data_IF_136973964753
#
_entry.id   IF_136973964753
#
_cell.length_a   1.000
_cell.length_b   1.000
_cell.length_c   1.000
_cell.angle_alpha   90.00
_cell.angle_beta   90.00
_cell.angle_gamma   90.00
#
_symmetry.space_group_name_H-M   'P 1'
#
loop_
_entity.id
_entity.type
_entity.pdbx_description
1 polymer ?
#
# COMPACT_ATOMS: atom_id res chain seq x y z
N UNK A 1 9.55 6.98 -5.89
CA UNK A 1 9.34 5.79 -4.81
C UNK A 1 7.44 6.10 -4.62
N UNK A 2 7.14 5.27 -4.45
CA UNK A 2 5.61 4.91 -4.26
C UNK A 2 5.30 3.61 -2.82
N UNK A 3 4.45 4.06 -2.07
CA UNK A 3 3.64 3.41 -1.16
C UNK A 3 2.04 2.38 -1.68
N UNK A 4 2.07 1.13 -1.59
CA UNK A 4 0.97 0.45 -1.28
C UNK A 4 0.24 -0.21 -0.61
N UNK A 5 -0.74 -0.28 -0.52
CA UNK A 5 -1.28 -0.70 0.58
C UNK A 5 -2.56 -2.00 -0.01
N UNK A 6 -1.74 -3.04 0.32
CA UNK A 6 -2.23 -4.31 -0.35
C UNK A 6 -3.71 -4.72 -0.01
N UNK A 7 -4.76 -4.66 -1.11
CA UNK A 7 -6.10 -5.56 -0.71
C UNK A 7 -6.57 -6.03 0.38
N UNK A 8 -6.76 -6.07 1.44
CA UNK A 8 -7.47 -6.77 2.45
C UNK A 8 -7.92 -8.41 2.02
N UNK A 9 -7.03 -9.59 2.21
CA UNK A 9 -7.52 -10.93 2.38
C UNK A 9 -9.34 -10.72 2.17
N UNK A 10 -9.63 -11.53 1.27
CA UNK A 10 -10.89 -11.62 1.08
C UNK A 10 -11.94 -12.75 2.03
N UNK A 11 -10.90 -13.45 3.07
CA UNK A 11 -11.28 -14.39 4.05
C UNK A 11 -12.03 -13.39 5.81
N UNK A 12 -11.36 -12.18 5.29
CA UNK A 12 -11.27 -11.33 6.36
C UNK A 12 -10.10 -12.17 7.64
N UNK A 13 -9.61 -12.43 7.48
CA UNK A 13 -8.68 -13.18 8.57
C UNK A 13 -7.17 -13.27 8.04
N UNK A 14 -6.57 -11.78 9.06
CA UNK A 14 -4.93 -11.68 9.02
C UNK A 14 -4.59 -12.39 9.97
N UNK A 15 -3.25 -13.17 9.96
CA UNK A 15 -2.38 -13.43 11.25
C UNK A 15 -0.89 -12.67 10.65
N UNK A 16 -0.18 -12.74 11.79
CA UNK A 16 1.23 -12.13 11.24
C UNK A 16 1.38 -13.13 11.20
N UNK A 17 1.26 -14.77 12.19
CA UNK A 17 1.81 -15.98 11.07
C UNK A 17 2.16 -16.00 9.56
N UNK A 18 0.98 -15.93 8.92
CA UNK A 18 0.92 -16.02 7.33
C UNK A 18 1.47 -14.47 6.83
N UNK A 19 1.46 -13.35 7.58
CA UNK A 19 2.27 -12.02 7.24
C UNK A 19 3.65 -11.99 6.92
N UNK A 20 4.03 -11.94 8.09
CA UNK A 20 5.28 -12.48 8.25
C UNK A 20 5.94 -13.60 7.29
N UNK A 21 5.34 -14.75 7.19
CA UNK A 21 5.69 -16.01 6.52
C UNK A 21 6.10 -15.11 4.99
N UNK A 22 4.76 -15.08 4.63
CA UNK A 22 4.75 -14.14 3.23
C UNK A 22 5.64 -12.83 2.85
N UNK A 23 6.03 -11.86 3.53
CA UNK A 23 7.19 -11.49 3.78
C UNK A 23 8.34 -11.35 3.69
N UNK A 24 8.52 -12.74 3.90
CA UNK A 24 9.86 -13.32 4.34
C UNK A 24 10.38 -14.43 3.20
N UNK A 25 9.00 -14.48 1.97
CA UNK A 25 9.81 -15.59 1.38
C UNK A 25 9.74 -15.05 0.09
N UNK A 26 10.05 -15.53 -0.96
CA UNK A 26 10.17 -14.66 -1.98
C UNK A 26 9.22 -15.06 -3.21
N UNK A 27 8.66 -14.13 -3.81
CA UNK A 27 7.10 -14.82 -4.44
C UNK A 27 7.44 -15.65 -5.68
N UNK A 28 8.81 -15.93 -5.56
CA UNK A 28 9.02 -16.77 -7.00
C UNK A 28 9.58 -18.78 -6.72
N UNK A 29 8.92 -18.74 -5.51
CA UNK A 29 8.93 -20.26 -4.35
C UNK A 29 7.10 -20.81 -4.87
N UNK A 30 7.35 -21.89 -5.37
CA UNK A 30 6.25 -22.82 -5.74
C UNK A 30 5.96 -22.87 -4.66
N UNK A 31 4.65 -23.35 -4.04
CA UNK A 31 4.02 -24.44 -3.37
C UNK A 31 4.59 -25.78 -3.46
N UNK A 32 5.60 -26.44 -4.51
CA UNK A 32 5.85 -27.77 -4.36
C UNK A 32 7.39 -27.84 -3.37
N UNK A 33 7.85 -26.44 -3.84
CA UNK A 33 9.34 -26.09 -2.46
C UNK A 33 8.86 -25.98 -1.20
N UNK A 34 7.73 -25.13 -1.00
CA UNK A 34 7.20 -25.25 0.63
C UNK A 34 6.98 -26.93 1.19
N UNK A 35 5.95 -27.25 -0.22
CA UNK A 35 5.71 -28.75 0.90
C UNK A 35 6.73 -29.76 0.62
N UNK A 36 7.69 -29.58 0.10
CA UNK A 36 8.75 -30.78 -0.19
C UNK A 36 9.16 -30.54 1.56
N UNK A 37 9.17 -29.25 1.98
CA UNK A 37 9.31 -29.26 3.67
C UNK A 37 8.42 -29.70 4.60
N UNK A 38 7.42 -30.00 3.93
CA UNK A 38 6.72 -30.47 5.07
C UNK A 38 6.16 -31.96 4.75
N UNK A 39 6.85 -32.82 3.91
CA UNK A 39 6.21 -34.23 3.64
C UNK A 39 7.51 -34.97 4.94
N UNK A 40 8.41 -34.72 5.75
CA UNK A 40 9.47 -35.81 6.55
C UNK A 40 9.14 -35.74 7.63
N UNK A 41 8.20 -34.94 8.35
CA UNK A 41 8.13 -35.21 9.82
C UNK A 41 6.37 -35.24 10.14
N UNK A 42 5.65 -36.53 10.04
CA UNK A 42 4.65 -36.95 10.61
C UNK A 42 4.88 -36.36 12.11
N UNK A 43 3.71 -36.30 12.72
CA UNK A 43 3.40 -35.75 14.73
C UNK A 43 4.40 -34.58 15.48
N UNK A 44 3.85 -33.23 14.69
CA UNK A 44 3.38 -32.56 15.78
C UNK A 44 2.16 -31.69 15.48
N UNK A 45 1.25 -31.62 16.60
CA UNK A 45 0.29 -30.86 15.77
C UNK A 45 0.10 -29.37 16.50
N UNK A 46 0.97 -28.49 16.36
CA UNK A 46 1.31 -26.71 16.54
C UNK A 46 2.67 -26.66 16.03
N UNK A 47 3.49 -27.01 15.63
CA UNK A 47 4.04 -26.18 14.86
C UNK A 47 3.73 -24.93 13.32
N UNK A 48 4.09 -24.13 13.52
CA UNK A 48 3.29 -22.63 12.54
C UNK A 48 4.20 -22.77 11.40
N UNK A 49 3.59 -22.03 10.25
CA UNK A 49 4.12 -22.30 8.87
C UNK A 49 5.16 -21.73 9.10
N UNK A 50 5.84 -20.61 10.09
CA UNK A 50 6.79 -20.13 10.25
C UNK A 50 7.55 -20.80 10.87
N UNK A 51 7.83 -21.20 11.79
CA UNK A 51 8.71 -22.60 12.35
C UNK A 51 9.09 -23.15 11.28
N UNK A 52 8.07 -24.21 10.54
CA UNK A 52 8.57 -25.09 9.52
C UNK A 52 9.61 -24.15 7.96
N UNK A 53 9.61 -22.86 8.05
CA UNK A 53 10.24 -21.94 7.06
C UNK A 53 11.87 -21.80 7.89
N UNK A 54 11.44 -21.55 9.10
CA UNK A 54 12.66 -21.48 9.75
C UNK A 54 13.77 -23.16 9.42
N UNK A 55 12.69 -23.90 9.73
CA UNK A 55 13.34 -25.30 10.10
C UNK A 55 13.96 -25.75 8.25
N UNK A 56 13.26 -25.50 7.60
CA UNK A 56 14.15 -25.28 6.11
C UNK A 56 14.92 -24.74 6.06
N UNK A 57 14.86 -23.28 6.41
CA UNK A 57 16.48 -22.64 6.03
C UNK A 57 17.39 -23.18 6.77
N UNK A 58 17.27 -23.35 8.10
CA UNK A 58 18.20 -23.71 8.99
C UNK A 58 18.85 -25.52 8.51
N UNK A 59 18.25 -26.07 7.76
CA UNK A 59 18.79 -27.61 6.82
C UNK A 59 19.23 -27.53 5.49
N UNK A 60 18.86 -26.29 4.93
CA UNK A 60 20.00 -25.56 3.55
C UNK A 60 21.36 -25.09 3.98
N UNK A 61 21.78 -24.93 5.38
CA UNK A 61 22.81 -24.27 5.69
C UNK A 61 24.08 -24.59 5.13
N UNK A 62 24.39 -25.95 4.50
CA UNK A 62 25.57 -25.96 3.60
C UNK A 62 26.35 -25.15 2.74
N UNK A 63 25.53 -24.10 1.96
CA UNK A 63 26.75 -23.13 1.02
C UNK A 63 26.16 -22.07 1.07
N UNK A 64 26.57 -21.25 1.74
CA UNK A 64 26.74 -19.42 1.30
C UNK A 64 25.75 -18.78 2.13
N UNK A 65 25.55 -18.97 3.25
CA UNK A 65 24.77 -17.99 4.30
C UNK A 65 25.51 -17.37 5.16
N UNK A 66 26.02 -15.81 4.84
CA UNK A 66 26.55 -14.81 5.14
C UNK A 66 25.54 -14.21 5.91
N UNK A 67 25.04 -14.59 7.42
CA UNK A 67 24.47 -13.45 8.15
C UNK A 67 25.41 -12.44 8.32
N UNK A 68 24.61 -11.52 7.69
CA UNK A 68 25.62 -10.08 8.29
C UNK A 68 24.54 -9.46 9.22
N UNK A 69 24.86 -10.07 10.48
CA UNK A 69 24.41 -9.38 11.46
C UNK A 69 25.20 -8.30 11.49
N UNK A 70 24.32 -7.36 10.97
CA UNK A 70 25.16 -6.04 11.78
C UNK A 70 23.52 -4.99 12.51
N UNK A 71 23.90 -5.32 14.31
CA UNK A 71 23.24 -4.27 15.03
C UNK A 71 23.47 -3.04 14.57
N UNK A 72 22.48 -2.26 14.00
CA UNK A 72 21.79 -0.97 13.64
C UNK A 72 21.93 -0.18 14.81
N UNK A 73 22.09 0.70 15.33
CA UNK A 73 22.15 1.62 16.29
C UNK A 73 20.90 1.75 17.53
N UNK A 74 19.56 1.19 16.94
CA UNK A 74 18.38 1.10 17.17
C UNK A 74 17.84 -0.42 17.61
N UNK A 75 18.82 -0.89 17.80
CA UNK A 75 18.12 -2.24 18.27
C UNK A 75 17.31 -3.17 17.06
N UNK A 76 18.29 -2.89 15.76
CA UNK A 76 17.38 -3.35 14.80
C UNK A 76 18.22 -4.38 13.68
N UNK A 77 17.40 -5.71 13.91
CA UNK A 77 18.73 -6.58 13.60
C UNK A 77 18.71 -7.00 11.99
N UNK A 78 19.28 -7.20 11.20
CA UNK A 78 19.14 -7.54 10.00
C UNK A 78 19.56 -8.54 9.29
N UNK A 79 18.92 -9.24 9.06
CA UNK A 79 18.97 -11.15 8.58
C UNK A 79 18.59 -11.06 7.23
N UNK A 80 19.93 -11.76 6.26
CA UNK A 80 19.68 -12.48 5.09
C UNK A 80 18.70 -13.65 5.31
N UNK A 81 18.02 -13.70 4.91
CA UNK A 81 16.51 -14.84 4.84
C UNK A 81 16.26 -15.52 3.55
N UNK A 82 16.97 -16.73 2.93
CA UNK A 82 16.96 -16.98 1.57
C UNK A 82 16.87 -16.20 0.52
N UNK A 83 18.13 -15.29 0.57
CA UNK A 83 18.42 -14.18 -0.38
C UNK A 83 17.72 -13.04 -0.36
N UNK A 84 16.25 -13.15 0.89
CA UNK A 84 16.28 -11.57 1.05
C UNK A 84 16.43 -11.46 2.37
N UNK A 85 16.82 -9.89 2.14
CA UNK A 85 17.13 -9.19 3.35
C UNK A 85 16.11 -8.75 4.13
N UNK A 86 16.08 -9.01 5.23
CA UNK A 86 15.03 -8.75 6.52
C UNK A 86 15.68 -8.11 7.66
N UNK A 87 14.69 -7.12 7.89
CA UNK A 87 15.07 -6.37 9.25
C UNK A 87 13.97 -5.90 9.99
N UNK A 88 13.85 -6.08 11.12
CA UNK A 88 13.13 -5.87 12.28
C UNK A 88 13.31 -5.60 13.46
N UNK A 89 12.13 -5.04 14.24
CA UNK A 89 12.61 -4.52 16.00
C UNK A 89 12.02 -5.89 16.85
N UNK A 90 11.71 -6.72 16.25
CA UNK A 90 11.38 -7.98 17.49
C UNK A 90 12.53 -8.29 18.50
N UNK A 91 12.11 -9.64 18.92
CA UNK A 91 13.06 -10.36 19.76
C UNK A 91 14.02 -11.00 18.30
N UNK A 92 13.58 -12.03 17.78
CA UNK A 92 14.43 -12.19 16.37
C UNK A 92 13.58 -12.81 15.24
N UNK A 93 13.59 -12.48 14.13
CA UNK A 93 12.36 -12.86 12.61
C UNK A 93 11.66 -14.82 13.21
N UNK A 94 12.62 -15.27 13.58
CA UNK A 94 11.78 -16.83 14.32
C UNK A 94 10.72 -16.52 15.20
N UNK A 95 10.98 -15.40 16.18
CA UNK A 95 9.60 -15.01 17.51
C UNK A 95 9.25 -14.34 16.61
N UNK A 96 9.50 -13.46 15.52
CA UNK A 96 8.17 -11.93 15.04
C UNK A 96 6.80 -12.14 15.17
N UNK A 97 6.65 -13.25 14.58
CA UNK A 97 5.43 -13.42 14.36
C UNK A 97 4.12 -14.16 15.95
N UNK A 98 4.96 -14.68 16.55
CA UNK A 98 4.57 -14.75 17.99
C UNK A 98 4.47 -13.86 18.89
N UNK A 99 5.43 -12.95 19.14
CA UNK A 99 5.83 -11.83 19.77
C UNK A 99 4.91 -11.18 19.20
N UNK A 100 4.05 -10.67 17.96
CA UNK A 100 3.11 -9.60 17.59
C UNK A 100 1.73 -10.40 17.98
N UNK A 101 1.78 -11.37 17.81
CA UNK A 101 0.58 -12.12 18.55
C UNK A 101 0.36 -11.54 19.49
N UNK A 102 1.02 -12.08 20.64
CA UNK A 102 1.61 -11.92 21.89
C UNK A 102 0.65 -10.63 22.77
N UNK A 103 1.38 -9.61 21.96
CA UNK A 103 1.37 -8.14 22.10
C UNK A 103 -0.43 -7.84 21.64
N UNK A 104 -0.72 -8.00 20.28
CA UNK A 104 -1.84 -8.01 19.46
C UNK A 104 -3.27 -8.80 21.04
N UNK A 105 -2.84 -9.96 21.56
CA UNK A 105 -3.90 -10.53 22.56
C UNK A 105 -3.96 -9.43 23.69
N UNK A 106 -2.81 -8.54 24.03
CA UNK A 106 -2.93 -7.52 25.37
C UNK A 106 -3.55 -6.35 24.71
N UNK A 107 -3.90 -6.49 23.94
CA UNK A 107 -4.66 -4.91 23.56
C UNK A 107 -5.97 -4.26 24.62
N UNK A 108 -6.13 -3.46 24.75
CA UNK A 108 -7.28 -2.82 24.88
C UNK A 108 -8.22 -2.56 24.03
N UNK A 109 -8.90 -3.18 23.50
CA UNK A 109 -9.74 -3.15 22.55
C UNK A 109 -10.99 -3.90 22.48
N UNK A 110 -11.73 -3.78 21.92
CA UNK A 110 -13.09 -4.37 21.84
C UNK A 110 -12.89 -5.84 20.74
N UNK A 111 -12.25 -6.70 20.47
CA UNK A 111 -11.56 -7.81 19.89
C UNK A 111 -12.93 -8.06 18.48
N UNK A 112 -14.19 -7.63 18.96
CA UNK A 112 -14.88 -8.12 17.43
C UNK A 112 -14.53 -7.33 16.10
N UNK A 113 -14.28 -6.64 16.25
CA UNK A 113 -14.15 -5.80 14.36
C UNK A 113 -12.40 -4.90 14.34
N UNK A 114 -11.77 -5.62 14.94
CA UNK A 114 -10.43 -4.82 14.69
C UNK A 114 -9.13 -5.88 14.31
N UNK A 115 -8.92 -5.64 13.21
CA UNK A 115 -7.47 -6.11 12.69
C UNK A 115 -6.26 -5.63 13.04
N UNK A 116 -5.06 -6.16 14.12
CA UNK A 116 -3.99 -5.76 14.19
C UNK A 116 -3.27 -5.72 13.36
N UNK A 117 -2.98 -6.41 12.38
CA UNK A 117 -2.50 -6.95 11.40
C UNK A 117 -1.86 -5.45 10.18
N UNK A 118 -0.95 -4.60 10.11
CA UNK A 118 -1.71 -3.63 8.80
C UNK A 118 0.00 -4.38 7.96
N UNK A 119 -0.06 -3.99 6.79
CA UNK A 119 0.67 -4.07 5.80
C UNK A 119 0.80 -3.53 4.85
N UNK A 120 2.06 -2.79 4.45
CA UNK A 120 2.13 -1.81 2.96
C UNK A 120 3.54 -2.71 2.58
N UNK A 121 3.81 -1.74 1.16
CA UNK A 121 4.88 -2.15 0.10
C UNK A 121 5.46 -0.88 -0.14
N UNK A 122 6.94 -0.43 0.14
CA UNK A 122 7.77 0.51 -0.71
C UNK A 122 7.89 0.26 -1.92
N UNK A 123 8.09 0.75 -2.75
CA UNK A 123 8.88 0.57 -4.25
C UNK A 123 9.28 1.72 -5.05
N UNK A 124 10.53 1.63 -5.40
CA UNK A 124 11.30 2.12 -5.87
C UNK A 124 11.25 2.18 -7.39
N UNK A 125 11.05 3.45 -8.50
CA UNK A 125 11.49 3.16 -10.23
C UNK A 125 12.45 1.75 -10.46
N UNK A 126 12.76 1.03 -11.53
CA UNK A 126 12.96 0.16 -11.79
C UNK A 126 14.77 0.67 -12.06
N UNK A 127 14.76 1.28 -12.48
CA UNK A 127 16.44 2.38 -12.24
C UNK A 127 16.91 2.59 -11.19
N UNK A 128 16.16 3.06 -10.23
CA UNK A 128 16.78 3.34 -8.79
C UNK A 128 17.63 2.18 -7.88
N UNK A 129 18.58 2.08 -7.38
CA UNK A 129 19.07 1.51 -6.32
C UNK A 129 19.13 1.56 -5.06
N UNK A 130 18.34 2.31 -4.18
CA UNK A 130 18.93 2.52 -2.85
C UNK A 130 19.59 1.46 -2.36
N UNK A 131 20.48 2.51 -1.48
CA UNK A 131 21.17 1.37 -0.54
C UNK A 131 20.67 1.04 0.64
N UNK A 132 21.15 0.00 1.64
CA UNK A 132 21.01 -0.68 2.91
C UNK A 132 20.00 1.01 3.49
N UNK A 133 20.92 1.39 3.78
CA UNK A 133 20.79 2.41 5.24
C UNK A 133 19.30 3.49 4.30
N UNK A 134 19.20 4.22 2.89
CA UNK A 134 18.06 4.69 3.01
C UNK A 134 17.10 3.79 2.60
N UNK A 135 16.82 2.64 2.42
CA UNK A 135 15.89 1.63 2.92
C UNK A 135 15.41 1.38 4.23
N UNK A 136 16.41 1.21 4.77
CA UNK A 136 16.22 1.37 6.46
C UNK A 136 15.91 2.49 6.84
N UNK A 137 15.77 4.04 6.26
CA UNK A 137 15.66 4.97 7.03
C UNK A 137 14.15 5.57 6.10
N UNK A 138 13.82 4.69 4.83
CA UNK A 138 12.95 4.76 4.41
C UNK A 138 11.17 4.03 5.01
N UNK A 139 11.51 2.78 5.88
CA UNK A 139 10.67 2.01 6.32
C UNK A 139 10.38 2.87 7.65
N UNK A 140 11.33 3.38 8.42
CA UNK A 140 10.96 4.16 10.15
C UNK A 140 10.88 5.27 9.47
N UNK A 141 10.85 5.94 8.46
CA UNK A 141 9.97 7.41 8.24
C UNK A 141 8.88 7.00 7.95
N UNK A 142 8.57 6.39 7.40
CA UNK A 142 7.24 5.92 7.54
C UNK A 142 6.27 5.43 8.43
N UNK A 143 6.65 4.73 9.38
CA UNK A 143 6.12 3.93 10.60
C UNK A 143 5.99 5.66 11.01
N UNK A 144 7.08 6.31 11.26
CA UNK A 144 6.83 7.78 12.05
C UNK A 144 5.54 8.28 11.39
N UNK A 145 5.50 8.66 10.47
CA UNK A 145 4.59 9.35 9.68
C UNK A 145 2.96 8.83 10.16
N UNK A 146 3.37 7.10 9.86
CA UNK A 146 1.62 6.44 10.55
C UNK A 146 1.25 6.57 11.66
N UNK A 147 2.04 7.35 12.65
CA UNK A 147 2.31 7.06 13.86
C UNK A 147 2.85 5.76 14.56
N UNK A 148 3.51 5.04 13.92
CA UNK A 148 3.51 3.09 14.24
C UNK A 148 5.22 3.10 14.72
N UNK A 149 5.99 4.10 14.95
CA UNK A 149 7.44 4.74 14.97
C UNK A 149 7.75 3.39 15.93
N UNK A 150 7.26 3.17 16.86
CA UNK A 150 7.41 2.33 18.60
C UNK A 150 6.45 1.25 17.98
N UNK A 151 5.86 0.46 17.57
CA UNK A 151 5.30 -0.80 17.07
C UNK A 151 6.42 -1.31 16.66
N UNK A 152 5.62 -2.74 17.17
CA UNK A 152 6.69 -4.07 16.30
C UNK A 152 6.25 -4.10 15.17
N UNK A 153 7.47 -4.51 14.32
CA UNK A 153 8.09 -4.96 12.66
C UNK A 153 8.79 -5.79 12.33
N UNK A 154 8.20 -5.99 10.91
CA UNK A 154 9.12 -7.08 10.32
C UNK A 154 9.10 -6.26 8.79
N UNK A 155 10.31 -6.01 8.39
CA UNK A 155 10.18 -6.07 6.68
C UNK A 155 11.51 -6.45 6.03
N UNK A 156 11.23 -7.23 4.67
CA UNK A 156 11.59 -8.08 3.89
C UNK A 156 11.80 -7.08 2.45
N UNK A 157 13.15 -7.37 1.56
CA UNK A 157 13.51 -6.29 0.70
C UNK A 157 13.70 -7.50 -0.40
N UNK A 158 12.45 -7.29 -1.49
CA UNK A 158 12.43 -8.12 -2.85
C UNK A 158 12.70 -7.59 -3.78
N UNK A 159 13.59 -8.27 -4.25
CA UNK A 159 14.05 -7.64 -5.62
C UNK A 159 13.70 -9.03 -7.21
N UNK A 160 12.59 -9.63 -6.49
CA UNK A 160 12.08 -10.50 -7.90
C UNK A 160 11.40 -9.96 -8.88
N UNK A 161 10.66 -8.75 -8.62
CA UNK A 161 10.34 -7.83 -9.61
C UNK A 161 11.25 -6.81 -10.25
N UNK A 162 10.93 -6.57 -11.56
CA UNK A 162 11.65 -5.11 -11.98
C UNK A 162 12.08 -3.70 -11.41
N UNK A 163 11.23 -3.86 -10.09
CA UNK A 163 11.15 -2.51 -8.89
C UNK A 163 12.13 -3.27 -7.82
N UNK A 164 13.06 -2.47 -7.48
CA UNK A 164 13.14 -2.98 -5.81
C UNK A 164 11.87 -2.54 -4.78
N UNK A 165 11.31 -3.59 -3.96
CA UNK A 165 10.11 -3.16 -3.17
C UNK A 165 10.74 -3.71 -1.88
N UNK A 166 9.95 -3.13 -0.69
CA UNK A 166 9.94 -3.70 0.92
C UNK A 166 8.89 -3.63 1.14
N UNK A 167 8.42 -5.15 1.53
CA UNK A 167 6.94 -5.39 2.39
C UNK A 167 7.24 -4.96 3.72
N UNK A 168 6.55 -4.41 4.50
CA UNK A 168 6.54 -4.03 6.09
C UNK A 168 5.43 -4.28 6.91
N UNK A 169 5.65 -5.65 7.27
CA UNK A 169 4.41 -6.10 8.37
C UNK A 169 4.79 -5.05 9.32
N UNK A 170 3.56 -4.79 10.13
CA UNK A 170 3.19 -3.43 11.32
C UNK A 170 2.56 -4.47 12.14
N UNK A 171 2.35 -4.51 13.72
CA UNK A 171 1.52 -4.86 14.80
C UNK A 171 0.94 -3.52 15.04
N UNK A 172 -0.42 -2.99 14.75
CA UNK A 172 -1.47 -2.01 15.22
C UNK A 172 -0.67 -1.56 16.30
N UNK A 173 -1.22 -2.90 17.46
CA UNK A 173 -1.15 -2.70 18.60
C UNK A 173 0.40 -2.01 19.58
N UNK A 174 0.39 -0.89 19.74
CA UNK A 174 1.41 -0.65 20.77
C UNK A 174 1.95 -1.47 21.77
N UNK A 175 3.35 -1.99 21.91
CA UNK A 175 4.05 -2.68 23.03
C UNK A 175 3.49 -2.68 24.31
N UNK A 176 3.59 -1.06 24.24
CA UNK A 176 3.57 -0.77 25.99
C UNK A 176 2.38 -0.70 26.53
N UNK A 177 1.32 0.32 25.76
CA UNK A 177 0.15 0.75 26.09
C UNK A 177 -0.84 0.11 25.40
N UNK A 178 -0.59 -1.12 25.22
CA UNK A 178 -1.81 -1.95 24.69
C UNK A 178 -2.89 -0.85 23.84
N UNK A 179 -2.48 0.35 23.06
CA UNK A 179 -3.74 0.76 22.14
C UNK A 179 -3.54 0.37 20.90
N UNK A 180 -4.28 0.10 20.16
CA UNK A 180 -4.65 0.16 18.72
C UNK A 180 -4.36 1.29 17.98
N UNK A 181 -3.83 1.70 17.09
CA UNK A 181 -3.36 3.01 16.25
C UNK A 181 -4.07 2.89 15.03
N UNK A 182 -4.68 3.75 14.89
CA UNK A 182 -5.69 4.48 13.89
C UNK A 182 -5.07 4.77 12.83
N UNK A 183 -5.57 3.50 11.47
CA UNK A 183 -4.94 3.91 10.25
C UNK A 183 -5.37 4.90 9.23
N UNK A 184 -6.30 5.89 9.87
CA UNK A 184 -7.18 6.31 9.00
C UNK A 184 -6.24 7.59 8.26
N UNK A 185 -6.27 7.87 7.24
CA UNK A 185 -5.39 8.25 5.84
C UNK A 185 -4.25 8.07 5.74
N UNK A 186 -3.77 6.49 6.05
CA UNK A 186 -2.75 5.74 6.06
C UNK A 186 -2.02 6.40 4.42
N UNK A 187 -3.19 5.86 3.48
CA UNK A 187 -2.37 5.97 2.04
C UNK A 187 -2.09 7.48 2.13
N UNK A 188 -2.92 8.96 2.66
CA UNK A 188 -2.30 9.75 2.40
C UNK A 188 -1.14 10.40 3.12
N UNK A 189 -0.55 9.41 3.91
CA UNK A 189 0.45 9.74 5.04
C UNK A 189 1.75 9.05 4.52
N UNK A 190 1.41 8.23 3.53
CA UNK A 190 2.28 7.27 3.25
C UNK A 190 2.74 7.99 2.26
N UNK A 191 1.77 8.56 1.13
CA UNK A 191 2.14 9.17 0.11
C UNK A 191 2.71 10.05 -0.08
N UNK A 192 2.57 11.14 0.73
CA UNK A 192 3.39 12.22 1.47
C UNK A 192 4.99 12.00 2.11
N UNK A 193 5.04 11.04 2.61
CA UNK A 193 6.53 10.43 3.50
C UNK A 193 7.39 9.80 2.44
N UNK A 194 6.70 9.51 1.20
CA UNK A 194 7.65 9.23 0.19
C UNK A 194 8.27 10.61 -0.67
N UNK A 195 7.46 11.48 -1.05
CA UNK A 195 7.63 13.06 -1.30
C UNK A 195 9.04 12.99 -0.69
N UNK A 196 8.47 13.46 0.78
CA UNK A 196 9.33 13.32 1.77
C UNK A 196 10.82 12.60 1.41
N UNK A 197 10.94 11.38 1.33
CA UNK A 197 12.22 10.77 1.33
C UNK A 197 12.81 11.16 -0.10
N UNK A 198 11.83 10.60 -1.32
CA UNK A 198 12.74 11.59 -2.36
C UNK A 198 13.26 12.92 -2.28
N UNK A 199 12.98 13.80 -1.89
CA UNK A 199 13.41 15.32 -1.32
C UNK A 199 14.93 14.77 -0.59
N UNK A 200 14.73 13.82 0.71
CA UNK A 200 15.62 13.82 1.47
C UNK A 200 17.28 12.79 0.93
N UNK A 201 16.50 11.72 -0.16
CA UNK A 201 17.84 10.75 -0.66
C UNK A 201 17.98 11.00 -1.57
N UNK A 202 16.88 11.64 -2.65
CA UNK A 202 17.65 12.55 -3.83
C UNK A 202 16.67 10.82 -5.03
N UNK A 203 15.32 10.38 -4.74
CA UNK A 203 15.51 9.69 -5.14
C UNK A 203 14.19 9.89 -6.72
N UNK A 204 13.88 9.71 -7.74
CA UNK A 204 12.70 10.00 -8.36
C UNK A 204 11.61 10.15 -8.23
N UNK A 205 10.83 11.31 -8.13
CA UNK A 205 9.38 11.80 -7.98
C UNK A 205 8.40 11.06 -8.63
N UNK A 206 7.75 10.15 -7.86
CA UNK A 206 6.85 9.29 -8.46
C UNK A 206 5.27 9.65 -8.16
N UNK A 207 4.41 9.28 -8.98
CA UNK A 207 2.55 10.12 -8.84
C UNK A 207 1.98 9.31 -7.57
N UNK A 208 1.40 10.30 -6.65
CA UNK A 208 0.60 9.93 -5.60
C UNK A 208 -0.16 11.56 -5.28
N UNK A 209 -1.51 11.42 -4.65
CA UNK A 209 -1.64 12.27 -4.24
C UNK A 209 -1.23 13.83 -3.55
N UNK A 210 -0.09 13.68 -3.31
CA UNK A 210 0.77 14.67 -3.04
C UNK A 210 1.94 14.41 -3.97
N UNK A 211 2.49 15.59 -4.08
CA UNK A 211 3.83 16.68 -5.74
C UNK A 211 4.54 16.92 -4.90
N UNK A 212 5.61 17.50 -5.50
CA UNK A 212 6.81 18.28 -5.24
C UNK A 212 6.04 19.73 -6.44
N UNK A 213 6.35 20.63 -5.45
CA UNK A 213 5.89 21.79 -6.26
C UNK A 213 7.54 22.36 -5.75
N UNK A 214 7.81 24.25 -6.71
CA UNK A 214 9.00 24.51 -6.81
C UNK A 214 9.12 24.86 -5.44
N UNK A 215 10.43 25.32 -5.03
CA UNK A 215 11.51 25.42 -3.97
C UNK A 215 11.22 24.02 -2.93
N UNK A 216 10.74 22.74 -3.30
CA UNK A 216 11.18 21.85 -2.56
C UNK A 216 9.85 21.33 -1.44
N UNK A 217 8.45 22.76 -1.87
CA UNK A 217 7.45 22.31 -1.38
C UNK A 217 7.09 21.16 -1.50
N UNK A 218 5.90 19.99 -0.25
CA UNK A 218 5.40 18.99 -0.66
C UNK A 218 3.35 19.63 -0.94
N UNK A 219 3.05 19.46 -2.04
CA UNK A 219 1.49 19.68 -2.19
C UNK A 219 0.91 19.08 -2.32
N UNK A 220 -0.42 18.72 -2.00
CA UNK A 220 -2.03 18.14 -2.46
C UNK A 220 -2.21 18.46 -3.64
N UNK A 221 -2.18 17.39 -4.71
CA UNK A 221 -3.16 17.30 -5.68
C UNK A 221 -4.34 18.08 -5.78
N UNK A 222 -4.51 18.84 -6.86
CA UNK A 222 -6.35 19.57 -6.64
C UNK A 222 -6.80 17.96 -7.19
N UNK A 223 -8.58 18.10 -6.85
CA UNK A 223 -9.39 17.38 -7.52
C UNK A 223 -9.78 16.46 -8.89
N UNK A 224 -9.44 18.17 -9.29
CA UNK A 224 -9.34 17.71 -11.59
C UNK A 224 -7.43 17.03 -11.67
N UNK A 225 -6.67 17.09 -10.62
CA UNK A 225 -5.35 16.89 -11.51
C UNK A 225 -5.38 15.00 -11.08
N UNK A 226 -6.00 14.97 -9.66
CA UNK A 226 -6.44 13.77 -9.24
C UNK A 226 -7.15 12.51 -9.98
N UNK A 227 -8.05 13.60 -11.05
CA UNK A 227 -9.15 13.14 -11.76
C UNK A 227 -8.84 12.23 -12.96
N UNK A 228 -8.04 13.69 -13.37
CA UNK A 228 -6.78 13.31 -14.35
C UNK A 228 -6.01 12.15 -14.45
N UNK A 229 -5.21 11.84 -13.66
CA UNK A 229 -4.29 10.84 -13.45
C UNK A 229 -5.07 9.54 -13.19
N UNK A 230 -6.15 9.61 -12.48
CA UNK A 230 -7.08 8.50 -12.77
C UNK A 230 -7.80 8.03 -13.96
N UNK A 231 -8.54 9.17 -15.19
CA UNK A 231 -8.78 8.81 -16.33
C UNK A 231 -7.27 8.35 -17.02
N UNK A 232 -6.40 8.96 -16.73
CA UNK A 232 -5.04 8.47 -17.48
C UNK A 232 -4.38 6.91 -17.16
N UNK A 233 -4.69 6.64 -15.84
CA UNK A 233 -4.44 5.36 -15.32
C UNK A 233 -5.40 4.12 -15.86
N UNK A 234 -6.31 4.61 -16.14
CA UNK A 234 -7.53 3.43 -16.51
C UNK A 234 -7.49 3.80 -18.55
N UNK A 235 -6.46 4.18 -18.79
CA UNK A 235 -6.36 4.04 -20.17
C UNK A 235 -7.01 5.41 -21.01
N UNK A 236 -7.56 5.97 -20.15
CA UNK A 236 -8.79 6.97 -21.04
C UNK A 236 -8.05 8.41 -20.97
N UNK A 237 -8.22 8.88 -22.44
CA UNK A 237 -7.61 10.06 -22.62
C UNK A 237 -7.87 11.62 -22.21
N UNK A 238 -8.93 11.85 -21.60
CA UNK A 238 -9.57 12.59 -21.04
C UNK A 238 -10.56 12.03 -19.94
N UNK A 239 -10.93 13.50 -18.62
CA UNK A 239 -11.15 12.95 -17.51
C UNK A 239 -13.09 13.19 -17.81
N UNK A 240 -13.63 12.36 -17.44
CA UNK A 240 -15.57 12.71 -17.61
C UNK A 240 -15.31 14.37 -17.55
N UNK A 241 -15.20 14.95 -16.75
CA UNK A 241 -15.29 16.40 -16.56
C UNK A 241 -14.97 16.98 -17.95
N UNK A 242 -13.49 16.98 -18.32
CA UNK A 242 -12.90 17.57 -19.86
C UNK A 242 -14.13 16.98 -20.48
N UNK A 243 -14.58 15.95 -20.65
CA UNK A 243 -15.45 15.37 -22.02
C UNK A 243 -17.14 16.31 -21.74
N UNK A 244 -17.51 16.28 -21.03
CA UNK A 244 -18.53 17.05 -20.61
C UNK A 244 -18.43 18.97 -20.81
N UNK A 245 -17.54 18.94 -20.58
CA UNK A 245 -16.78 20.48 -20.55
C UNK A 245 -16.28 20.46 -22.34
N UNK A 246 -16.23 20.04 -22.95
CA UNK A 246 -15.69 19.72 -24.56
C UNK A 246 -16.60 19.66 -25.40
N UNK A 247 -17.38 18.81 -24.95
CA UNK A 247 -18.87 18.22 -25.55
C UNK A 247 -19.95 19.09 -24.75
N UNK A 248 -20.68 19.05 -24.09
CA UNK A 248 -22.29 19.90 -23.69
C UNK A 248 -22.07 20.92 -23.64
N UNK A 249 -20.94 21.48 -22.63
CA UNK A 249 -20.97 23.11 -22.81
C UNK A 249 -20.82 23.58 -23.41
N UNK A 250 -19.57 23.75 -24.02
CA UNK A 250 -19.07 24.02 -25.54
C UNK A 250 -20.30 24.24 -26.53
N UNK A 251 -21.01 22.95 -26.68
CA UNK A 251 -22.39 22.89 -27.58
C UNK A 251 -23.27 23.68 -27.05
N UNK A 252 -23.28 24.05 -25.65
CA UNK A 252 -24.58 24.75 -24.92
C UNK A 252 -23.90 26.15 -25.50
N UNK A 253 -22.75 26.74 -25.25
CA UNK A 253 -22.09 28.13 -25.47
C UNK A 253 -22.36 28.43 -26.99
N UNK A 254 -22.05 27.64 -28.04
CA UNK A 254 -22.31 28.26 -29.12
C UNK A 254 -23.38 27.83 -29.59
N UNK A 255 -25.10 26.75 -29.24
CA UNK A 255 -26.38 27.18 -29.48
C UNK A 255 -27.13 27.53 -28.10
N UNK A 256 -27.03 28.10 -27.63
CA UNK A 256 -27.80 28.06 -26.14
C UNK A 256 -29.25 27.23 -26.47
N UNK A 257 -29.67 26.49 -25.52
CA UNK A 257 -30.94 26.10 -25.33
C UNK A 257 -31.86 26.82 -24.36
N UNK A 258 -32.96 26.98 -24.65
CA UNK A 258 -34.34 27.89 -23.65
C UNK A 258 -35.29 27.24 -22.74
N UNK A 259 -35.31 26.09 -22.94
CA UNK A 259 -36.11 24.99 -22.37
C UNK A 259 -35.36 23.60 -22.11
N UNK A 260 -36.08 22.81 -20.74
CA UNK A 260 -35.55 21.71 -20.94
C UNK A 260 -35.30 20.46 -21.04
N UNK A 261 -36.62 20.40 -22.41
CA UNK A 261 -36.49 19.37 -23.46
C UNK A 261 -35.34 19.65 -24.25
N UNK A 262 -35.26 20.65 -24.72
CA UNK A 262 -34.05 21.09 -25.91
C UNK A 262 -32.63 20.72 -24.74
N UNK A 263 -32.40 20.82 -23.66
CA UNK A 263 -31.43 20.43 -23.20
C UNK A 263 -30.96 19.25 -22.95
N UNK A 264 -32.04 17.98 -22.58
CA UNK A 264 -32.43 17.05 -22.75
C UNK A 264 -32.01 16.07 -23.57
N UNK A 265 -32.51 16.87 -24.60
CA UNK A 265 -32.19 16.19 -26.17
C UNK A 265 -30.60 16.25 -26.62
N UNK A 266 -30.37 17.58 -26.24
CA UNK A 266 -28.89 18.28 -26.88
C UNK A 266 -27.90 17.18 -25.73
N UNK A 267 -27.78 17.22 -24.52
CA UNK A 267 -27.20 16.14 -24.29
C UNK A 267 -27.35 14.88 -24.13
N UNK A 268 -28.43 14.06 -24.68
CA UNK A 268 -28.68 12.90 -24.96
C UNK A 268 -27.90 12.51 -26.32
N UNK A 269 -27.81 13.59 -27.51
CA UNK A 269 -26.90 13.53 -28.43
C UNK A 269 -25.35 13.45 -28.16
N UNK A 270 -24.75 13.59 -27.11
CA UNK A 270 -23.60 13.63 -26.25
C UNK A 270 -23.50 12.02 -25.40
N UNK A 271 -24.58 11.42 -25.07
CA UNK A 271 -24.52 10.21 -24.78
C UNK A 271 -24.73 10.88 -23.59
N UNK A 272 -25.44 11.69 -22.46
CA UNK A 272 -25.42 12.23 -21.20
C UNK A 272 -26.78 12.41 -21.18
N UNK A 273 -27.04 12.62 -19.58
CA UNK A 273 -28.45 12.77 -19.12
C UNK A 273 -28.19 13.36 -17.95
N UNK A 274 -29.47 14.38 -17.78
CA UNK A 274 -29.42 15.20 -15.99
C UNK A 274 -30.35 14.44 -15.38
N UNK A 275 -29.19 14.14 -13.83
CA UNK A 275 -29.62 13.60 -12.94
C UNK A 275 -30.02 14.39 -11.62
N UNK A 276 -31.31 14.30 -10.81
CA UNK A 276 -30.86 15.21 -9.91
C UNK A 276 -30.93 14.29 -8.29
N UNK A 277 -29.98 14.79 -7.48
CA UNK A 277 -29.18 14.11 -6.20
C UNK A 277 -28.71 15.33 -5.36
N UNK A 278 -29.63 14.95 -4.22
CA UNK A 278 -29.36 16.10 -3.03
C UNK A 278 -30.00 17.28 -3.23
N UNK A 279 -30.73 17.55 -4.02
CA UNK A 279 -30.87 19.05 -4.70
C UNK A 279 -30.52 19.53 -5.56
N UNK A 280 -29.27 19.09 -6.17
CA UNK A 280 -28.53 19.32 -7.35
C UNK A 280 -28.66 19.11 -8.62
N UNK A 281 -28.34 19.63 -9.80
CA UNK A 281 -28.43 18.85 -11.17
C UNK A 281 -27.21 18.16 -11.26
N UNK A 282 -26.82 16.81 -11.61
CA UNK A 282 -25.90 16.21 -12.07
C UNK A 282 -25.84 15.96 -13.75
N UNK A 283 -24.66 16.68 -13.96
CA UNK A 283 -24.80 15.93 -15.83
C UNK A 283 -23.93 14.39 -15.72
N UNK A 284 -24.65 13.28 -16.20
CA UNK A 284 -24.48 11.48 -16.26
C UNK A 284 -24.14 11.28 -17.34
N UNK A 285 -23.17 10.23 -16.96
CA UNK A 285 -22.82 9.19 -18.83
C UNK A 285 -24.05 8.73 -18.37
N UNK A 286 -24.90 8.53 -19.88
CA UNK A 286 -25.73 7.18 -19.97
C UNK A 286 -25.30 6.31 -20.27
N UNK A 287 -24.53 6.00 -20.60
CA UNK A 287 -23.71 4.56 -21.04
C UNK A 287 -22.70 3.60 -20.38
N UNK A 288 -22.40 4.50 -19.20
CA UNK A 288 -21.54 3.84 -18.40
C UNK A 288 -22.09 3.37 -16.91
N UNK A 289 -22.25 2.09 -16.36
CA UNK A 289 -23.01 1.51 -15.52
C UNK A 289 -22.24 2.71 -13.56
N UNK A 290 -20.71 2.68 -14.07
CA UNK A 290 -20.31 3.27 -12.68
C UNK A 290 -20.50 4.76 -13.34
N UNK A 291 -21.79 5.57 -12.79
CA UNK A 291 -22.22 6.67 -12.75
C UNK A 291 -20.88 7.73 -11.56
N UNK A 292 -20.30 8.32 -12.67
CA UNK A 292 -19.65 9.83 -12.43
C UNK A 292 -20.55 10.68 -12.86
N UNK A 293 -20.70 11.82 -11.78
CA UNK A 293 -21.71 12.49 -12.15
C UNK A 293 -21.06 14.07 -12.55
N UNK A 294 -21.22 14.98 -12.73
CA UNK A 294 -20.26 16.57 -13.01
C UNK A 294 -21.74 17.64 -12.32
N UNK A 295 -21.86 18.13 -11.30
CA UNK A 295 -22.24 19.17 -10.99
C UNK A 295 -21.92 20.75 -12.24
N UNK A 296 -23.12 20.34 -12.98
CA UNK A 296 -22.63 21.92 -13.80
C UNK A 296 -23.06 23.37 -13.10
N UNK A 297 -21.88 24.21 -13.13
CA UNK A 297 -21.66 25.24 -12.35
C UNK A 297 -22.52 26.21 -13.26
N UNK A 298 -23.34 26.87 -12.47
CA UNK A 298 -24.82 27.69 -12.85
C UNK A 298 -23.95 28.66 -13.22
#
# INVERSE_FOLDING_TARGET
MNAVIPKKRRDGKSSFEDLVSYVSVRDDMTDEELDLSSSSQAEQPHRNRFSRLVDYATRLRNESFVALVDVMKDGCEWVNFYGVTCFHNCTSLETAAADMEYIAQQAHYAKDNTDPVFHYILSWQAHESPRPEQIYDSVRHTLKSLGLGEHQYVSAVHTDTDNLHVHVAVNRVHPVTGYLNCLSWSQEKLSRACRELELKHGFAPDNGCWVHAPGNRIVRKTAVERDRQNAWTRGKKQTFREYVAQTAVAGLRSEPVHDWLSLHRRLAEDGLYLSQMDGKFLVMDGWDRNREGVQLDS
#
